data_IF_362657654003
#
_entry.id   IF_362657654003
#
_cell.length_a   1.000
_cell.length_b   1.000
_cell.length_c   1.000
_cell.angle_alpha   90.00
_cell.angle_beta   90.00
_cell.angle_gamma   90.00
#
_symmetry.space_group_name_H-M   'P 1'
#
loop_
_entity.id
_entity.type
_entity.pdbx_description
1 polymer ?
#
# COMPACT_ATOMS: atom_id res chain seq x y z
N UNK A 1 -2.02 6.20 -18.84
CA UNK A 1 -0.50 6.04 -18.98
C UNK A 1 -0.08 4.95 -18.26
N UNK A 2 0.22 3.86 -18.75
CA UNK A 2 0.56 2.80 -18.24
C UNK A 2 2.03 2.58 -17.83
N UNK A 3 2.25 2.33 -16.81
CA UNK A 3 3.60 2.27 -15.91
C UNK A 3 4.90 1.85 -16.55
N UNK A 4 6.15 2.54 -16.85
CA UNK A 4 7.13 1.78 -17.37
C UNK A 4 7.21 0.74 -16.63
N UNK A 5 8.65 -0.08 -17.47
CA UNK A 5 9.49 -1.53 -17.15
C UNK A 5 9.55 -1.75 -15.28
N UNK A 6 10.56 -0.33 -15.24
CA UNK A 6 10.64 -0.23 -14.14
C UNK A 6 9.93 0.06 -12.89
N UNK A 7 8.89 0.89 -12.94
CA UNK A 7 7.95 1.04 -12.13
C UNK A 7 6.95 -0.40 -11.95
N UNK A 8 6.95 -1.06 -12.68
CA UNK A 8 6.17 -2.61 -12.46
C UNK A 8 7.23 -3.90 -11.76
N UNK A 9 8.58 -3.76 -12.01
CA UNK A 9 9.19 -4.12 -11.26
C UNK A 9 9.23 -4.02 -9.85
N UNK A 10 9.07 -2.44 -9.41
CA UNK A 10 9.27 -2.16 -7.49
C UNK A 10 7.63 -2.00 -7.48
N UNK A 11 7.01 -2.58 -8.12
CA UNK A 11 5.69 -2.61 -7.70
C UNK A 11 5.32 -4.50 -7.68
N UNK A 12 6.01 -5.42 -8.43
CA UNK A 12 6.24 -6.58 -7.52
C UNK A 12 7.16 -7.10 -6.53
N UNK A 13 8.18 -6.49 -6.05
CA UNK A 13 9.16 -6.47 -5.07
C UNK A 13 7.84 -6.24 -3.91
N UNK A 14 7.50 -4.97 -4.13
CA UNK A 14 6.74 -4.59 -2.66
C UNK A 14 5.34 -5.87 -2.38
N UNK A 15 5.33 -6.45 -3.71
CA UNK A 15 3.70 -7.10 -3.57
C UNK A 15 4.93 -8.94 -2.85
N UNK A 16 5.81 -9.06 -3.43
CA UNK A 16 6.28 -9.84 -2.72
C UNK A 16 7.12 -9.92 -1.37
N UNK A 17 7.57 -8.75 -1.20
CA UNK A 17 7.77 -8.43 0.02
C UNK A 17 6.52 -8.73 1.40
N UNK A 18 5.81 -8.06 0.95
CA UNK A 18 4.47 -8.29 1.84
C UNK A 18 3.88 -9.65 1.50
N UNK A 19 3.80 -10.44 0.71
CA UNK A 19 3.83 -11.98 0.68
C UNK A 19 4.83 -12.77 1.73
N UNK A 20 6.30 -12.26 1.55
CA UNK A 20 6.61 -13.01 2.82
C UNK A 20 6.66 -12.17 4.04
N UNK A 21 6.62 -10.81 4.49
CA UNK A 21 5.96 -10.67 5.82
C UNK A 21 4.61 -11.47 6.19
N UNK A 22 3.99 -11.77 5.12
CA UNK A 22 2.48 -12.30 5.79
C UNK A 22 3.07 -13.59 6.43
N UNK A 23 3.53 -14.78 5.47
CA UNK A 23 3.95 -15.85 5.43
C UNK A 23 5.13 -16.03 6.75
N UNK A 24 5.82 -15.16 6.98
CA UNK A 24 6.83 -15.39 8.12
C UNK A 24 6.51 -14.89 9.38
N UNK A 25 5.61 -13.48 9.65
CA UNK A 25 5.21 -12.85 10.91
C UNK A 25 3.96 -13.21 10.75
N UNK A 26 3.37 -14.26 10.12
CA UNK A 26 1.88 -14.47 10.39
C UNK A 26 0.61 -13.14 10.38
N UNK A 27 1.30 -12.01 9.90
CA UNK A 27 0.74 -10.80 10.00
C UNK A 27 0.23 -10.39 8.72
N UNK A 28 -1.11 -10.69 8.73
CA UNK A 28 -2.27 -10.62 7.92
C UNK A 28 -3.87 -10.54 8.23
N UNK A 29 -4.51 -9.43 7.71
CA UNK A 29 -6.22 -8.56 7.82
C UNK A 29 -6.97 -9.48 7.82
N UNK A 30 -7.52 -9.71 8.48
CA UNK A 30 -8.97 -10.70 8.60
C UNK A 30 -10.10 -10.83 7.56
N UNK A 31 -10.09 -9.03 6.91
CA UNK A 31 -10.98 -8.99 5.59
C UNK A 31 -10.47 -8.11 4.85
N UNK A 32 -10.81 -7.68 3.52
CA UNK A 32 -10.86 -6.60 2.64
C UNK A 32 -11.08 -5.36 3.52
N UNK A 33 -12.35 -5.44 4.58
CA UNK A 33 -12.89 -4.63 4.80
C UNK A 33 -11.87 -3.76 5.72
N UNK A 34 -11.19 -4.43 6.65
CA UNK A 34 -10.28 -4.26 7.57
C UNK A 34 -9.43 -3.23 6.74
N UNK A 35 -8.39 -3.63 5.66
CA UNK A 35 -7.99 -2.99 4.90
C UNK A 35 -7.91 -1.59 4.39
N UNK A 36 -9.22 -1.84 3.81
CA UNK A 36 -10.03 -0.21 3.49
C UNK A 36 -9.97 0.74 4.82
N UNK A 37 -10.45 -0.20 6.08
CA UNK A 37 -10.39 0.74 7.20
C UNK A 37 -9.14 1.51 7.40
N UNK A 38 -8.14 0.93 7.19
CA UNK A 38 -6.88 1.13 7.39
C UNK A 38 -6.21 2.22 6.75
N UNK A 39 -6.76 1.80 5.32
CA UNK A 39 -6.39 2.84 4.37
C UNK A 39 -6.85 3.90 4.65
N UNK A 40 -8.09 4.17 4.89
CA UNK A 40 -8.59 5.24 5.47
C UNK A 40 -8.43 6.53 6.70
N UNK A 41 -7.77 5.14 7.84
CA UNK A 41 -6.70 5.69 8.32
C UNK A 41 -5.67 6.55 8.31
N UNK A 42 -4.56 5.93 7.59
CA UNK A 42 -4.00 6.49 6.62
C UNK A 42 -3.62 7.62 5.96
N UNK A 43 -4.99 7.88 5.28
CA UNK A 43 -5.05 8.93 4.58
C UNK A 43 -5.06 10.40 5.17
N UNK A 44 -6.24 9.92 6.55
CA UNK A 44 -6.02 10.88 7.70
C UNK A 44 -4.91 10.90 8.10
N UNK A 45 -4.08 10.63 8.79
CA UNK A 45 -2.62 10.98 8.98
C UNK A 45 -1.79 11.59 8.10
N UNK A 46 -2.06 11.25 7.02
CA UNK A 46 -1.28 11.78 6.10
C UNK A 46 -2.09 13.62 6.28
N UNK A 47 -3.00 13.67 5.86
CA UNK A 47 -3.58 14.71 5.99
C UNK A 47 -3.20 16.08 7.14
N UNK A 48 -3.55 14.91 8.24
CA UNK A 48 -3.05 15.88 9.34
C UNK A 48 -1.50 16.46 9.54
N UNK A 49 -0.40 15.28 9.12
CA UNK A 49 0.78 15.16 8.46
C UNK A 49 1.53 16.90 7.67
N UNK A 50 0.53 16.83 6.74
CA UNK A 50 0.76 17.92 5.72
C UNK A 50 0.09 18.90 6.17
N UNK A 51 -1.12 19.02 7.06
CA UNK A 51 -1.28 20.39 7.78
C UNK A 51 -0.43 20.66 8.65
N UNK A 52 0.15 19.95 9.20
CA UNK A 52 1.13 20.21 10.53
C UNK A 52 2.50 20.53 9.61
N UNK A 53 2.46 20.53 8.10
CA UNK A 53 4.25 20.43 7.54
C UNK A 53 5.11 19.71 8.29
N UNK A 54 5.33 18.35 8.64
CA UNK A 54 5.34 17.20 8.92
C UNK A 54 6.11 16.77 8.32
N UNK A 55 7.28 17.21 7.25
CA UNK A 55 7.74 16.19 6.11
C UNK A 55 8.28 15.26 6.63
N UNK A 56 8.62 14.65 8.07
CA UNK A 56 9.17 13.45 7.99
C UNK A 56 7.92 12.54 7.92
N UNK A 57 6.82 13.13 8.58
CA UNK A 57 5.46 12.16 9.05
C UNK A 57 4.52 12.17 7.56
N UNK A 58 4.81 13.05 6.83
CA UNK A 58 4.44 13.34 5.50
C UNK A 58 5.01 12.25 4.56
N UNK A 59 5.99 11.51 5.02
CA UNK A 59 7.00 10.54 4.47
C UNK A 59 6.57 9.26 4.51
N UNK A 60 6.16 9.39 5.85
CA UNK A 60 5.67 7.87 6.71
C UNK A 60 4.53 7.66 6.34
N UNK A 61 3.55 8.41 6.47
CA UNK A 61 2.41 7.96 5.98
C UNK A 61 1.24 7.73 4.60
N UNK A 62 2.67 8.66 4.20
CA UNK A 62 2.31 8.41 2.37
C UNK A 62 2.98 6.91 1.98
N UNK A 63 3.93 6.29 2.57
CA UNK A 63 4.68 5.24 2.86
C UNK A 63 3.48 4.20 3.15
N UNK A 64 2.89 4.40 4.34
CA UNK A 64 1.93 3.57 4.85
C UNK A 64 0.42 3.36 3.62
N UNK A 65 0.17 4.45 2.78
CA UNK A 65 -1.02 4.29 2.18
C UNK A 65 -0.47 3.42 1.18
N UNK A 66 0.91 3.46 0.57
CA UNK A 66 1.37 2.69 -0.95
C UNK A 66 1.27 1.06 -0.37
N UNK A 67 1.34 1.14 0.84
CA UNK A 67 1.79 -0.76 1.54
C UNK A 67 0.24 -0.96 1.58
N UNK A 68 -1.04 -0.42 1.99
CA UNK A 68 -1.88 -0.44 2.22
C UNK A 68 -2.80 -0.69 0.97
N UNK A 69 -2.34 0.11 0.17
CA UNK A 69 -3.18 0.13 -1.51
C UNK A 69 -3.00 -1.23 -1.80
N UNK A 70 -1.54 -1.48 -1.57
CA UNK A 70 -0.97 -3.03 -2.41
C UNK A 70 -2.04 -4.07 -1.81
N UNK A 71 -1.95 -4.22 -0.75
CA UNK A 71 -2.16 -4.69 -0.06
C UNK A 71 -4.41 -5.12 -0.36
N UNK A 72 -4.79 -3.98 -0.44
CA UNK A 72 -6.09 -4.08 -1.08
C UNK A 72 -5.86 -4.94 -2.65
N UNK A 73 -5.39 -4.32 -3.10
CA UNK A 73 -4.89 -5.12 -4.64
C UNK A 73 -4.65 -6.80 -4.07
N UNK A 74 -4.11 -7.28 -3.16
CA UNK A 74 -4.00 -8.81 -3.02
C UNK A 74 -5.21 -9.22 -2.26
N UNK A 75 -5.93 -8.81 -1.34
CA UNK A 75 -7.17 -9.15 -1.00
C UNK A 75 -8.48 -9.60 -1.82
N UNK A 76 -8.55 -7.73 -3.03
CA UNK A 76 -9.49 -8.51 -3.78
C UNK A 76 -9.04 -8.84 -5.26
N UNK A 77 -7.21 -9.22 -5.21
CA UNK A 77 -7.24 -10.32 -6.47
C UNK A 77 -6.87 -9.77 -7.55
N UNK A 78 -6.88 -8.75 -7.48
CA UNK A 78 -6.61 -7.47 -8.55
C UNK A 78 -5.20 -7.68 -9.27
N UNK A 79 -5.22 -8.02 -10.27
CA UNK A 79 -3.55 -7.67 -11.34
C UNK A 79 -3.50 -6.59 -10.69
N UNK A 80 -2.75 -5.90 -10.48
CA UNK A 80 -2.48 -4.56 -10.28
C UNK A 80 -1.40 -3.96 -11.72
N UNK A 81 -0.32 -4.99 -12.21
CA UNK A 81 0.41 -5.10 -13.39
C UNK A 81 -0.54 -4.37 -14.63
N UNK A 82 -1.54 -5.65 -14.41
CA UNK A 82 -2.49 -5.43 -15.86
C UNK A 82 -3.32 -4.13 -15.70
N UNK A 83 -3.70 -3.60 -14.58
CA UNK A 83 -4.29 -2.47 -14.44
C UNK A 83 -3.69 -0.81 -14.48
N UNK A 84 -2.13 -1.30 -14.91
CA UNK A 84 -1.38 -0.51 -15.35
C UNK A 84 -1.16 -0.16 -16.91
N UNK A 85 -1.95 -0.86 -17.56
CA UNK A 85 -1.72 -0.57 -19.12
C UNK A 85 -2.43 -0.25 -19.91
#
# INVERSE_FOLDING_TARGET
>A
MGGTKEEREIIKSIIDYQNYLKNVYGFDWDSISGVINKLKEEIKEFEEAVKAKDDRKIKEEFGDILITIVNISRFANLDIIKSLE
#
